data_IF_045073969996
#
_entry.id   IF_045073969996
#
_cell.length_a   1.000
_cell.length_b   1.000
_cell.length_c   1.000
_cell.angle_alpha   90.00
_cell.angle_beta   90.00
_cell.angle_gamma   90.00
#
_symmetry.space_group_name_H-M   'P 1'
#
loop_
_entity.id
_entity.type
_entity.pdbx_description
1 polymer ?
#
# COMPACT_ATOMS: atom_id res chain seq x y z
N UNK A 1 24.80 2.17 -18.77
CA UNK A 1 23.56 1.72 -17.31
C UNK A 1 24.85 2.32 -16.55
N UNK A 2 24.20 2.79 -15.31
CA UNK A 2 24.62 3.36 -13.91
C UNK A 2 24.09 2.11 -12.97
N UNK A 3 25.60 1.65 -12.73
CA UNK A 3 26.20 0.69 -11.88
C UNK A 3 25.47 0.69 -11.11
N UNK A 4 25.70 2.08 -10.08
CA UNK A 4 25.52 2.39 -9.17
C UNK A 4 24.15 2.32 -8.71
N UNK A 5 22.49 2.77 -8.96
CA UNK A 5 21.57 2.37 -8.97
C UNK A 5 21.18 1.13 -9.14
N UNK A 6 21.59 0.22 -10.36
CA UNK A 6 21.39 -1.08 -10.31
C UNK A 6 22.13 -1.83 -8.99
N UNK A 7 23.03 -1.69 -8.21
CA UNK A 7 23.47 -2.34 -6.85
C UNK A 7 22.44 -1.73 -5.86
N UNK A 8 21.75 -0.48 -5.89
CA UNK A 8 21.02 -0.26 -4.36
C UNK A 8 19.80 -0.95 -5.14
N UNK A 9 18.64 -0.77 -6.11
CA UNK A 9 17.56 -2.03 -6.29
C UNK A 9 18.02 -3.02 -6.42
N UNK A 10 19.29 -4.18 -6.37
CA UNK A 10 19.75 -5.44 -6.05
C UNK A 10 19.78 -5.39 -4.41
N UNK A 11 20.46 -4.53 -4.27
CA UNK A 11 20.26 -4.71 -2.55
C UNK A 11 19.43 -4.33 -1.70
N UNK A 12 18.27 -3.89 -2.41
CA UNK A 12 16.99 -3.42 -1.62
C UNK A 12 15.80 -4.47 -1.87
N UNK A 13 16.29 -5.18 -3.09
CA UNK A 13 15.07 -6.24 -3.58
C UNK A 13 15.49 -7.68 -2.64
N UNK A 14 16.97 -7.75 -2.22
CA UNK A 14 17.40 -8.83 -1.40
C UNK A 14 17.36 -8.84 -0.81
N UNK A 15 17.16 -7.27 0.09
CA UNK A 15 16.54 -6.98 1.47
C UNK A 15 15.08 -7.94 2.09
N UNK A 16 14.35 -7.87 0.87
CA UNK A 16 12.94 -8.81 0.85
C UNK A 16 12.84 -9.60 0.74
N UNK A 17 14.78 -10.74 0.73
CA UNK A 17 14.33 -12.20 0.89
C UNK A 17 14.87 -12.24 2.26
N UNK A 18 15.20 -11.51 3.35
CA UNK A 18 15.56 -11.28 4.52
C UNK A 18 14.41 -10.97 5.50
N UNK A 19 14.66 -11.69 6.73
CA UNK A 19 13.63 -10.90 8.06
C UNK A 19 14.20 -9.75 8.16
N UNK A 20 14.67 -8.53 7.50
CA UNK A 20 15.09 -7.28 7.78
C UNK A 20 13.82 -6.54 7.96
N UNK A 21 13.65 -5.73 8.95
CA UNK A 21 12.50 -4.87 9.55
C UNK A 21 13.04 -3.39 9.21
N UNK A 22 14.23 -3.14 8.08
CA UNK A 22 14.35 -1.99 7.53
C UNK A 22 13.78 -2.29 6.38
N UNK A 23 12.39 -1.64 5.76
CA UNK A 23 11.82 -1.81 4.48
C UNK A 23 12.69 -0.13 3.82
N UNK A 24 13.37 -1.53 2.96
CA UNK A 24 14.05 -0.32 1.58
C UNK A 24 13.72 -0.22 0.96
N UNK A 25 12.93 1.53 0.34
CA UNK A 25 12.64 1.90 -0.63
C UNK A 25 12.89 3.13 -0.74
N UNK A 26 13.28 3.76 -1.62
CA UNK A 26 13.12 4.91 -1.86
C UNK A 26 12.52 5.21 -3.04
N UNK A 27 12.07 6.60 -3.23
CA UNK A 27 11.47 6.80 -4.59
C UNK A 27 12.64 7.06 -5.67
N UNK A 28 13.69 7.20 -5.30
CA UNK A 28 14.70 7.31 -6.39
C UNK A 28 14.45 5.70 -7.25
N UNK A 29 14.37 4.30 -6.64
CA UNK A 29 14.53 3.17 -6.84
C UNK A 29 13.52 2.60 -7.96
N UNK A 30 12.12 3.36 -8.06
CA UNK A 30 11.39 2.85 -9.30
C UNK A 30 11.52 3.70 -10.67
N UNK A 31 12.37 5.31 -10.43
CA UNK A 31 12.83 5.78 -11.75
C UNK A 31 13.75 4.84 -12.65
N UNK A 32 14.65 4.40 -11.70
CA UNK A 32 15.36 3.19 -12.27
C UNK A 32 15.36 2.30 -12.58
N UNK A 33 14.16 1.26 -11.83
CA UNK A 33 13.96 -0.08 -12.28
C UNK A 33 13.09 0.10 -13.32
N UNK A 34 12.04 1.17 -13.89
CA UNK A 34 11.03 1.22 -14.92
C UNK A 34 12.03 1.45 -16.19
N UNK A 35 13.38 1.13 -15.86
CA UNK A 35 14.17 1.86 -17.31
C UNK A 35 15.15 0.76 -17.97
N UNK A 36 15.47 -0.34 -15.94
CA UNK A 36 16.38 -1.22 -16.73
C UNK A 36 16.16 -2.43 -16.46
N UNK A 37 15.98 -3.47 -17.81
CA UNK A 37 15.72 -4.98 -17.67
C UNK A 37 16.35 -5.68 -16.99
N UNK A 38 17.40 -5.36 -16.38
CA UNK A 38 18.07 -6.55 -15.27
C UNK A 38 17.14 -6.41 -14.04
N UNK A 39 16.96 -5.73 -13.71
CA UNK A 39 16.54 -5.05 -11.88
C UNK A 39 15.03 -5.71 -12.34
N UNK A 40 14.10 -5.45 -13.60
CA UNK A 40 12.78 -5.62 -13.92
C UNK A 40 12.66 -7.42 -13.85
N UNK A 41 13.79 -8.05 -14.61
CA UNK A 41 14.01 -9.46 -14.84
C UNK A 41 14.15 -10.11 -12.79
N UNK A 42 15.34 -9.28 -12.28
CA UNK A 42 15.47 -9.92 -11.13
C UNK A 42 14.14 -9.79 -10.28
N UNK A 43 13.00 -8.40 -10.39
CA UNK A 43 12.00 -8.41 -9.51
C UNK A 43 10.77 -9.65 -9.67
N UNK A 44 10.95 -9.65 -11.18
CA UNK A 44 10.17 -11.24 -11.46
C UNK A 44 11.07 -12.43 -11.15
N UNK A 45 12.25 -12.87 -10.90
CA UNK A 45 12.60 -14.18 -10.73
C UNK A 45 12.12 -14.43 -8.98
N UNK A 46 12.37 -12.68 -8.01
CA UNK A 46 12.40 -13.19 -6.48
C UNK A 46 10.85 -13.00 -6.58
N UNK A 47 9.48 -12.63 -7.34
CA UNK A 47 8.50 -12.65 -7.18
C UNK A 47 7.98 -14.21 -7.05
N UNK A 48 8.61 -15.05 -8.08
CA UNK A 48 8.56 -16.43 -8.28
C UNK A 48 9.30 -17.11 -6.95
N UNK A 49 9.94 -16.74 -6.61
CA UNK A 49 11.44 -17.21 -5.52
C UNK A 49 10.47 -17.27 -3.73
N UNK A 50 9.71 -16.45 -3.81
CA UNK A 50 9.10 -15.41 -2.40
C UNK A 50 7.29 -16.30 -2.38
N UNK A 51 6.94 -16.27 -3.34
CA UNK A 51 5.53 -17.16 -4.02
C UNK A 51 5.18 -18.26 -5.25
N UNK A 52 5.82 -19.50 -4.81
CA UNK A 52 5.93 -20.06 -5.68
C UNK A 52 4.50 -20.68 -6.47
N UNK A 53 4.22 -20.15 -7.91
CA UNK A 53 3.42 -20.71 -8.41
C UNK A 53 2.05 -19.49 -8.21
N UNK A 54 2.21 -18.53 -7.93
CA UNK A 54 1.37 -17.11 -7.94
C UNK A 54 2.26 -16.51 -9.62
N UNK A 55 0.57 -15.88 -9.78
CA UNK A 55 0.66 -15.04 -11.25
C UNK A 55 1.35 -13.95 -10.84
N UNK A 56 1.41 -13.43 -11.74
CA UNK A 56 2.00 -11.71 -11.61
C UNK A 56 0.58 -10.74 -11.22
N UNK A 57 0.94 -10.01 -10.09
CA UNK A 57 0.04 -8.99 -9.68
C UNK A 57 -0.57 -8.16 -10.09
N UNK A 58 -1.74 -7.53 -10.16
CA UNK A 58 -2.01 -6.75 -10.67
C UNK A 58 -1.18 -5.15 -10.33
N UNK A 59 -1.00 -4.24 -11.28
CA UNK A 59 -0.71 -2.81 -11.02
C UNK A 59 -1.24 -2.11 -10.55
N UNK A 60 -2.19 -1.86 -9.97
CA UNK A 60 -3.65 -1.06 -9.82
C UNK A 60 -2.80 0.33 -8.19
N UNK A 61 -2.61 1.22 -8.52
CA UNK A 61 -1.90 1.86 -7.48
C UNK A 61 -3.40 1.87 -6.61
N UNK A 62 -4.88 1.76 -6.78
CA UNK A 62 -5.88 2.37 -5.58
C UNK A 62 -5.64 1.08 -4.97
N UNK A 63 -5.44 -0.58 -5.17
CA UNK A 63 -5.44 -1.40 -4.65
C UNK A 63 -4.27 -1.30 -3.61
N UNK A 64 -3.27 -0.84 -3.80
CA UNK A 64 -1.78 -0.65 -3.51
C UNK A 64 -1.65 0.53 -2.14
N UNK A 65 -2.40 1.43 -2.76
CA UNK A 65 -2.62 2.79 -1.88
C UNK A 65 -3.82 2.43 -0.28
N UNK A 66 -4.95 1.33 -0.62
CA UNK A 66 -5.71 0.89 0.07
C UNK A 66 -5.03 -0.21 1.15
N UNK A 67 -3.76 -0.73 0.79
CA UNK A 67 -3.48 -2.12 1.69
C UNK A 67 -1.71 -1.82 2.30
N UNK A 68 -1.45 -0.39 1.54
CA UNK A 68 -0.17 0.00 2.09
C UNK A 68 0.42 0.18 3.56
N UNK A 69 -0.52 0.35 4.51
CA UNK A 69 -0.52 1.21 5.54
C UNK A 69 -0.06 -0.50 6.70
N UNK A 70 -0.74 -1.19 5.92
CA UNK A 70 -0.79 -2.70 6.52
C UNK A 70 0.21 -3.30 6.21
N UNK A 71 0.72 -3.38 4.67
CA UNK A 71 1.72 -3.83 4.43
C UNK A 71 3.23 -2.78 5.24
N UNK A 72 3.02 -1.92 5.55
CA UNK A 72 4.02 -1.04 6.07
C UNK A 72 4.72 -1.90 7.31
N UNK A 73 3.09 -2.03 8.07
CA UNK A 73 2.86 -2.24 9.56
C UNK A 73 3.89 -3.56 9.46
N UNK A 74 3.10 -4.67 8.52
CA UNK A 74 3.82 -6.21 9.12
C UNK A 74 5.71 -6.04 8.47
N UNK A 75 5.89 -5.01 7.53
CA UNK A 75 6.94 -5.01 7.07
C UNK A 75 7.89 -4.31 8.56
N UNK A 76 7.59 -3.73 9.55
CA UNK A 76 8.25 -3.14 10.53
C UNK A 76 8.40 -4.20 11.29
N UNK A 77 7.02 -4.91 11.88
CA UNK A 77 6.96 -6.06 12.75
C UNK A 77 7.83 -7.25 12.16
N UNK A 78 7.58 -7.61 11.17
CA UNK A 78 7.64 -9.24 11.01
C UNK A 78 8.69 -9.39 10.19
N UNK A 79 9.08 -8.35 9.80
CA UNK A 79 10.09 -7.60 8.57
C UNK A 79 9.53 -8.05 7.08
N UNK A 80 10.37 -7.57 5.25
CA UNK A 80 10.13 -7.46 4.11
C UNK A 80 9.65 -8.43 3.44
N UNK A 81 10.13 -10.04 3.88
CA UNK A 81 10.11 -11.04 3.50
C UNK A 81 8.22 -11.18 3.71
N UNK A 82 7.90 -11.23 5.05
CA UNK A 82 6.33 -11.52 5.63
C UNK A 82 5.08 -10.47 5.09
N UNK A 83 5.83 -9.50 5.09
CA UNK A 83 4.79 -8.46 4.19
C UNK A 83 5.11 -8.55 2.52
N UNK A 84 6.22 -8.91 2.25
CA UNK A 84 5.64 -9.36 0.46
C UNK A 84 5.00 -10.60 0.43
N UNK A 85 4.91 -11.34 1.44
CA UNK A 85 4.49 -12.79 1.48
C UNK A 85 2.90 -12.50 1.69
N UNK A 86 2.34 -11.36 2.12
CA UNK A 86 1.14 -11.05 2.75
C UNK A 86 0.56 -10.09 1.53
N UNK A 87 1.06 -9.41 1.08
CA UNK A 87 0.28 -8.44 0.37
C UNK A 87 1.47 -8.37 -1.11
N UNK A 88 1.46 -9.49 -1.70
CA UNK A 88 2.38 -9.08 -3.09
C UNK A 88 1.86 -8.53 -3.96
N UNK A 89 0.56 -8.18 -3.86
CA UNK A 89 0.33 -6.56 -4.87
C UNK A 89 0.94 -5.27 -4.93
N UNK A 90 1.26 -4.87 -3.48
CA UNK A 90 1.87 -3.41 -2.84
C UNK A 90 2.85 -3.79 -3.27
N UNK A 91 4.10 -5.20 -2.65
CA UNK A 91 5.34 -5.25 -3.12
C UNK A 91 6.05 -5.41 -4.81
N UNK A 92 5.18 -5.49 -5.63
CA UNK A 92 5.11 -5.74 -6.61
C UNK A 92 5.16 -3.93 -7.73
N UNK A 93 3.96 -3.74 -7.23
CA UNK A 93 3.47 -2.15 -7.67
C UNK A 93 4.97 -1.18 -7.20
N UNK A 94 4.91 -1.37 -6.07
CA UNK A 94 6.25 -0.32 -5.49
C UNK A 94 7.50 -0.23 -6.02
N UNK A 95 7.80 -1.49 -6.93
CA UNK A 95 8.87 -1.52 -7.73
C UNK A 95 8.54 -0.48 -9.02
N UNK A 96 7.22 -0.54 -9.25
CA UNK A 96 6.97 0.27 -10.92
C UNK A 96 6.23 1.49 -10.58
N UNK A 97 5.93 2.06 -9.60
CA UNK A 97 5.38 3.58 -9.03
C UNK A 97 6.14 4.26 -8.26
N UNK A 98 6.82 4.98 -8.53
CA UNK A 98 7.29 6.19 -8.11
C UNK A 98 6.07 7.04 -6.55
N UNK A 99 5.11 7.22 -7.14
CA UNK A 99 4.01 7.84 -6.32
C UNK A 99 3.92 7.13 -4.84
N UNK A 100 3.52 5.55 -5.55
CA UNK A 100 3.50 5.05 -4.30
C UNK A 100 4.26 4.65 -3.42
N UNK A 101 5.64 4.71 -3.88
CA UNK A 101 7.04 4.54 -3.82
C UNK A 101 7.43 5.80 -2.16
N UNK A 102 6.84 6.96 -2.92
CA UNK A 102 6.67 7.78 -1.71
C UNK A 102 5.85 7.91 -0.97
N UNK A 103 4.63 7.27 -1.20
CA UNK A 103 3.77 7.19 -0.30
C UNK A 103 3.71 6.78 0.87
N UNK A 104 4.35 5.02 0.88
CA UNK A 104 5.23 3.95 1.64
C UNK A 104 5.99 4.49 2.49
N UNK A 105 7.43 5.35 1.68
CA UNK A 105 8.27 5.66 2.61
C UNK A 105 7.77 6.74 3.56
N UNK A 106 7.07 7.97 3.40
CA UNK A 106 6.54 8.91 4.24
C UNK A 106 5.47 7.56 5.49
N UNK A 107 4.80 7.25 4.85
CA UNK A 107 4.49 6.16 6.11
C UNK A 107 5.16 4.98 6.88
N UNK A 108 6.08 5.19 6.73
CA UNK A 108 7.68 4.08 7.02
C UNK A 108 8.09 4.93 8.19
N UNK A 109 8.15 6.19 7.54
CA UNK A 109 8.80 7.12 8.20
C UNK A 109 8.08 7.83 9.45
N UNK A 110 6.80 7.82 9.43
CA UNK A 110 5.69 8.37 10.20
C UNK A 110 5.20 7.00 11.43
N UNK A 111 5.43 6.38 11.01
CA UNK A 111 5.30 4.74 11.96
C UNK A 111 6.57 4.69 13.00
N UNK A 112 7.94 4.84 11.86
CA UNK A 112 9.16 4.88 13.01
C UNK A 112 9.08 6.09 14.23
N UNK A 113 9.12 6.67 13.71
CA UNK A 113 8.89 8.48 14.14
C UNK A 113 7.29 8.62 15.85
N UNK A 114 6.59 7.84 15.24
CA UNK A 114 5.76 7.43 15.80
C UNK A 114 6.05 6.75 17.54
N UNK A 115 6.56 5.28 16.65
CA UNK A 115 7.23 4.38 17.72
C UNK A 115 8.41 5.11 18.26
N UNK A 116 9.53 5.62 17.94
CA UNK A 116 10.40 6.27 18.95
C UNK A 116 9.83 7.28 19.63
N UNK A 117 8.48 8.09 19.72
CA UNK A 117 8.33 8.89 20.61
C UNK A 117 8.63 10.71 19.95
N UNK A 118 9.54 10.10 18.30
CA UNK A 118 10.26 11.67 17.63
C UNK A 118 8.77 12.37 16.91
N UNK A 119 7.65 12.01 16.98
CA UNK A 119 6.37 12.78 16.47
C UNK A 119 6.19 13.87 17.73
N UNK A 120 6.30 15.55 17.16
CA UNK A 120 5.84 16.20 17.88
C UNK A 120 4.20 16.07 18.38
N UNK A 121 4.06 16.37 20.28
CA UNK A 121 2.43 16.22 20.61
C UNK A 121 1.58 16.77 19.31
N UNK A 122 0.51 16.08 19.02
CA UNK A 122 -0.55 16.34 18.23
C UNK A 122 -1.53 17.39 18.72
N UNK A 123 -1.65 18.42 18.46
CA UNK A 123 -2.14 19.63 19.31
C UNK A 123 -3.45 19.03 18.93
N UNK A 124 -3.95 19.01 20.48
CA UNK A 124 -4.92 18.68 21.20
C UNK A 124 -6.02 19.97 20.54
N UNK A 125 -7.01 19.65 19.65
CA UNK A 125 -8.17 20.43 19.14
C UNK A 125 -8.91 20.11 20.75
N UNK A 126 -9.00 21.18 21.28
CA UNK A 126 -9.60 21.49 22.47
C UNK A 126 -11.31 21.56 22.26
N UNK A 127 -11.44 19.68 22.31
CA UNK A 127 -12.96 19.65 22.17
C UNK A 127 -14.20 20.93 22.24
N UNK A 128 -14.25 21.29 20.51
CA UNK A 128 -15.10 22.55 20.85
C UNK A 128 -16.49 21.73 21.49
N UNK A 129 -16.60 22.65 22.44
CA UNK A 129 -18.17 22.66 23.30
C UNK A 129 -18.73 22.12 21.96
N UNK A 130 -19.35 20.78 22.45
CA UNK A 130 -20.58 20.09 21.83
C UNK A 130 -21.14 21.09 20.69
N UNK A 131 -21.03 20.59 19.50
CA UNK A 131 -21.67 21.33 18.37
C UNK A 131 -23.19 20.56 18.63
N UNK A 132 -24.40 21.24 18.76
CA UNK A 132 -25.53 20.98 18.87
C UNK A 132 -25.79 20.05 18.12
N UNK A 133 -26.09 18.72 17.95
CA UNK A 133 -26.75 17.76 17.79
C UNK A 133 -28.27 18.18 16.72
N UNK A 134 -27.97 18.71 15.70
CA UNK A 134 -29.24 19.37 14.80
C UNK A 134 -29.32 18.03 14.49
N UNK A 135 -30.72 17.74 15.04
CA UNK A 135 -31.54 16.68 15.01
C UNK A 135 -31.53 15.86 13.07
N UNK A 136 -30.89 15.34 12.51
CA UNK A 136 -31.01 15.03 11.41
C UNK A 136 -32.13 14.37 11.07
N UNK A 137 -33.16 15.48 10.38
CA UNK A 137 -34.49 15.35 10.20
C UNK A 137 -35.16 13.97 9.67
N UNK A 138 -36.04 12.99 10.77
CA UNK A 138 -36.48 11.66 10.34
C UNK A 138 -37.14 11.79 8.90
N UNK A 139 -36.43 11.82 7.50
CA UNK A 139 -36.97 11.54 6.44
C UNK A 139 -38.58 10.57 6.66
N UNK A 140 -39.45 11.62 6.27
CA UNK A 140 -41.24 10.72 6.21
C UNK A 140 -40.73 9.71 5.73
N UNK A 141 -41.11 8.39 5.54
CA UNK A 141 -41.36 7.61 4.99
C UNK A 141 -42.39 7.44 3.77
N UNK A 142 -42.15 7.91 2.70
CA UNK A 142 -42.86 7.39 1.72
C UNK A 142 -43.53 6.44 1.49
N UNK A 143 -44.55 6.11 2.27
CA UNK A 143 -45.30 4.97 1.57
C UNK A 143 -45.97 4.99 0.37
N UNK A 144 -45.31 4.18 -0.71
CA UNK A 144 -46.45 3.69 -1.84
C UNK A 144 -45.58 2.19 -2.08
N UNK A 145 -46.28 1.58 -1.95
CA UNK A 145 -47.55 0.90 -2.44
C UNK A 145 -48.60 1.55 -3.67
N UNK A 146 -48.98 1.21 -4.94
CA UNK A 146 -48.81 -0.22 -5.36
C UNK A 146 -48.64 -0.24 -6.77
N UNK A 147 -49.31 -1.63 -7.36
CA UNK A 147 -49.73 -2.02 -8.26
C UNK A 147 -49.11 -1.57 -10.15
N UNK A 148 -48.48 -2.79 -10.56
CA UNK A 148 -49.53 -2.69 -12.10
C UNK A 148 -48.49 -3.99 -12.52
N UNK A 149 -48.75 -4.94 -12.74
CA UNK A 149 -49.19 -5.89 -14.07
C UNK A 149 -48.51 -6.59 -14.98
N UNK A 150 -47.88 -7.45 -14.64
CA UNK A 150 -48.51 -8.53 -15.70
C UNK A 150 -48.37 -8.34 -17.21
N UNK A 151 -48.05 -9.50 -18.02
CA UNK A 151 -47.61 -9.71 -19.03
C UNK A 151 -46.61 -9.83 -19.92
N UNK A 152 -45.40 -10.73 -20.74
CA UNK A 152 -45.74 -11.63 -21.33
C UNK A 152 -45.06 -12.38 -21.46
N UNK A 153 -45.57 -13.84 -21.96
CA UNK A 153 -44.85 -14.92 -22.27
C UNK A 153 -44.53 -15.02 -24.16
N UNK A 154 -43.07 -15.53 -24.45
CA UNK A 154 -42.82 -15.48 -26.04
C UNK A 154 -41.44 -15.82 -25.94
#
# INVERSE_FOLDING_TARGET
MDRTHCNQVRAALLLTCTDSRHPAHSPALPRHFLRCAECRALRTYLLYQLLPGADIPDDSCALCESDLAAYADIALDAGARAAAAAYPHVWWHLWACPECAEVFAQTVALSVAAASGALPPLPMLRAASALPHREIGRRPRLAAEAEAEDAQDG
#
